data_IF_288642950835
#
_entry.id   IF_288642950835
#
_cell.length_a   1.000
_cell.length_b   1.000
_cell.length_c   1.000
_cell.angle_alpha   90.00
_cell.angle_beta   90.00
_cell.angle_gamma   90.00
#
_symmetry.space_group_name_H-M   'P 1'
#
loop_
_entity.id
_entity.type
_entity.pdbx_description
1 polymer ?
#
# COMPACT_ATOMS: atom_id res chain seq x y z
N UNK A 1 -3.27 -1.40 13.63
CA UNK A 1 -2.69 -2.10 12.62
C UNK A 1 -1.34 -1.47 12.28
N UNK A 2 -0.57 -2.63 11.82
CA UNK A 2 0.54 -2.71 11.27
C UNK A 2 0.99 -2.67 9.86
N UNK A 3 1.41 -1.55 9.20
CA UNK A 3 2.08 -1.20 8.08
C UNK A 3 1.35 -2.79 6.78
N UNK A 4 2.78 -3.59 7.51
CA UNK A 4 2.67 -4.95 6.80
C UNK A 4 1.42 -5.30 6.26
N UNK A 5 0.51 -5.57 7.66
CA UNK A 5 -0.54 -6.56 7.30
C UNK A 5 -1.18 -5.71 6.71
N UNK A 6 -1.85 -4.65 6.07
CA UNK A 6 -2.05 -3.98 5.28
C UNK A 6 -1.93 -4.46 3.87
N UNK A 7 -0.83 -4.50 3.24
CA UNK A 7 -0.14 -4.89 2.02
C UNK A 7 -0.07 -6.84 2.32
N UNK A 8 0.21 -7.34 2.83
CA UNK A 8 -0.05 -8.75 3.09
C UNK A 8 -1.52 -8.99 2.65
N UNK A 9 -2.56 -7.84 3.39
CA UNK A 9 -4.56 -8.20 2.87
C UNK A 9 -4.41 -8.34 1.93
N UNK A 10 -3.83 -7.04 1.01
CA UNK A 10 -4.12 -7.05 -0.32
C UNK A 10 -3.03 -8.01 -1.09
N UNK A 11 -2.25 -8.31 -1.05
CA UNK A 11 -1.43 -9.52 -1.67
C UNK A 11 -2.71 -10.84 -1.80
N UNK A 12 -3.01 -11.13 -0.61
CA UNK A 12 -3.92 -12.39 -0.55
C UNK A 12 -5.18 -11.95 -1.30
N UNK A 13 -5.70 -10.57 -1.00
CA UNK A 13 -6.60 -10.70 -1.91
C UNK A 13 -7.11 -10.61 -3.55
N UNK A 14 -5.63 -9.95 -3.71
CA UNK A 14 -5.47 -10.27 -5.44
C UNK A 14 -5.50 -11.78 -5.65
N UNK A 15 -4.95 -12.85 -4.55
CA UNK A 15 -4.41 -13.70 -4.72
C UNK A 15 -5.51 -14.92 -4.68
N UNK A 16 -6.53 -14.86 -4.35
CA UNK A 16 -7.74 -15.28 -3.70
C UNK A 16 -8.63 -15.18 -5.10
N UNK A 17 -8.72 -13.74 -5.61
CA UNK A 17 -9.00 -13.40 -6.95
C UNK A 17 -8.33 -12.72 -7.71
N UNK A 18 -7.74 -13.47 -8.84
CA UNK A 18 -6.39 -12.56 -9.45
C UNK A 18 -7.57 -11.98 -10.34
N UNK A 19 -8.49 -12.07 -11.07
CA UNK A 19 -9.19 -11.57 -12.28
C UNK A 19 -10.06 -10.49 -11.64
N UNK A 20 -10.40 -10.26 -10.43
CA UNK A 20 -11.27 -9.36 -9.77
C UNK A 20 -10.40 -8.92 -8.45
N UNK A 21 -10.06 -7.39 -8.52
CA UNK A 21 -8.84 -6.72 -7.70
C UNK A 21 -9.69 -5.83 -7.14
N UNK A 22 -10.89 -5.73 -6.96
CA UNK A 22 -12.21 -4.97 -6.40
C UNK A 22 -11.85 -5.32 -5.16
N UNK A 23 -11.79 -6.33 -4.30
CA UNK A 23 -11.44 -6.23 -2.88
C UNK A 23 -10.36 -5.98 -1.99
N UNK A 24 -9.29 -5.75 -3.11
CA UNK A 24 -8.22 -5.25 -2.62
C UNK A 24 -8.17 -3.57 -2.91
N UNK A 25 -8.95 -3.24 -3.43
CA UNK A 25 -9.26 -1.94 -3.98
C UNK A 25 -9.95 -0.84 -2.46
N UNK A 26 -10.96 -1.51 -2.24
CA UNK A 26 -11.76 -1.70 -1.24
C UNK A 26 -11.47 -0.95 0.11
N UNK A 27 -10.70 -2.63 0.04
CA UNK A 27 -9.96 -3.13 1.50
C UNK A 27 -9.16 -1.68 1.80
N UNK A 28 -7.94 -0.61 0.77
CA UNK A 28 -7.24 0.19 0.93
C UNK A 28 -8.21 1.59 1.12
N UNK A 29 -9.61 1.30 0.26
CA UNK A 29 -10.23 2.75 0.71
C UNK A 29 -11.01 2.37 1.78
N UNK A 30 -11.14 1.87 2.31
CA UNK A 30 -11.59 1.52 4.18
C UNK A 30 -10.92 2.07 4.85
N UNK A 31 -9.20 1.69 4.88
CA UNK A 31 -8.31 2.13 5.32
C UNK A 31 -8.30 3.47 5.26
N UNK A 32 -8.41 4.03 4.46
CA UNK A 32 -8.09 5.84 3.96
C UNK A 32 -8.95 6.40 4.98
N UNK A 33 -10.66 5.87 4.55
CA UNK A 33 -11.35 6.14 5.53
C UNK A 33 -11.47 6.13 6.95
N UNK A 34 -10.79 5.34 7.55
CA UNK A 34 -10.18 5.28 9.04
C UNK A 34 -9.52 6.27 9.05
N UNK A 35 -8.61 5.99 8.64
CA UNK A 35 -7.43 7.33 8.93
C UNK A 35 -8.04 8.77 8.78
N UNK A 36 -8.57 9.00 7.70
CA UNK A 36 -9.71 9.88 8.17
C UNK A 36 -10.44 10.26 9.50
N UNK A 37 -11.01 9.23 9.47
CA UNK A 37 -11.77 9.81 10.80
C UNK A 37 -10.96 9.63 12.03
N UNK A 38 -9.88 9.11 11.91
CA UNK A 38 -9.16 9.09 13.59
C UNK A 38 -8.37 10.09 13.82
N UNK A 39 -7.56 10.82 12.69
CA UNK A 39 -6.93 12.27 12.46
C UNK A 39 -7.24 13.18 11.70
N UNK A 40 -7.36 14.20 13.18
CA UNK A 40 -7.97 15.69 12.24
C UNK A 40 -6.24 16.12 11.48
N UNK A 41 -5.00 15.72 12.03
CA UNK A 41 -4.29 16.28 11.25
C UNK A 41 -3.31 15.27 10.15
N UNK A 42 -3.63 14.51 9.97
CA UNK A 42 -2.56 13.72 9.01
C UNK A 42 -3.25 14.46 7.72
N UNK A 43 -1.90 14.51 7.03
CA UNK A 43 -1.75 15.40 5.24
C UNK A 43 -1.59 13.97 4.57
N UNK A 44 -1.60 14.19 3.02
CA UNK A 44 -1.48 13.07 2.22
C UNK A 44 -0.20 13.08 2.13
N UNK A 45 0.62 14.06 2.45
CA UNK A 45 2.24 13.62 2.18
C UNK A 45 3.07 12.70 3.16
N UNK A 46 2.55 12.31 4.65
CA UNK A 46 2.70 11.23 5.03
C UNK A 46 2.44 10.14 4.65
N UNK A 47 1.39 9.86 3.75
CA UNK A 47 1.23 8.52 3.02
C UNK A 47 2.36 8.15 1.64
N UNK A 48 2.22 9.32 1.07
CA UNK A 48 3.66 9.25 -0.36
C UNK A 48 4.48 8.91 0.90
N UNK A 49 4.94 9.80 1.94
CA UNK A 49 6.12 9.56 2.58
C UNK A 49 6.85 7.77 3.31
N UNK A 50 5.90 6.93 2.97
CA UNK A 50 5.94 5.76 3.46
C UNK A 50 6.29 4.40 1.88
N UNK A 51 6.69 5.40 0.94
CA UNK A 51 7.68 5.29 -0.23
C UNK A 51 8.50 4.15 0.41
N UNK A 52 9.45 5.34 0.66
CA UNK A 52 10.61 5.19 0.98
C UNK A 52 10.94 4.13 1.85
N UNK A 53 10.18 3.95 2.98
CA UNK A 53 10.10 2.63 3.83
C UNK A 53 9.87 1.62 3.50
N UNK A 54 9.01 1.75 2.44
CA UNK A 54 8.45 0.44 2.10
C UNK A 54 9.65 -0.21 1.29
N UNK A 55 10.03 0.69 0.43
CA UNK A 55 11.16 0.00 -0.50
C UNK A 55 12.56 -0.88 0.29
N UNK A 56 12.37 0.21 1.33
CA UNK A 56 13.53 -0.27 1.85
C UNK A 56 13.35 -1.73 3.13
N UNK A 57 12.27 -1.91 3.22
CA UNK A 57 11.89 -3.48 4.09
C UNK A 57 12.16 -4.20 2.73
N UNK A 58 11.64 -4.06 1.35
CA UNK A 58 11.68 -4.77 0.69
C UNK A 58 13.02 -4.76 -0.02
N UNK A 59 13.98 -3.98 0.04
CA UNK A 59 15.64 -4.29 -0.15
C UNK A 59 16.39 -5.22 0.95
N UNK A 60 15.73 -4.75 2.25
CA UNK A 60 16.58 -5.71 3.57
C UNK A 60 15.84 -7.07 3.50
N UNK A 61 14.70 -7.59 3.00
CA UNK A 61 14.04 -8.91 2.91
C UNK A 61 14.80 -9.49 1.44
N UNK A 62 14.71 -8.87 0.39
CA UNK A 62 15.17 -9.87 -0.66
C UNK A 62 16.87 -9.38 -0.86
N UNK A 63 17.72 -8.71 -0.17
CA UNK A 63 18.81 -8.10 -0.59
C UNK A 63 19.34 -8.40 -1.51
N UNK A 64 20.29 -9.78 -2.14
CA UNK A 64 21.37 -9.51 -3.47
C UNK A 64 20.04 -9.31 -4.65
N UNK A 65 18.67 -10.08 -4.47
CA UNK A 65 17.90 -10.19 -5.03
C UNK A 65 17.03 -9.11 -5.48
N UNK A 66 17.13 -7.66 -4.76
CA UNK A 66 16.67 -6.25 -4.90
C UNK A 66 17.93 -5.93 -5.92
N UNK A 67 16.92 -5.82 -7.04
CA UNK A 67 18.02 -4.90 -8.56
C UNK A 67 16.48 -4.40 -9.20
N UNK A 68 16.87 -3.55 -9.98
CA UNK A 68 16.03 -2.21 -10.61
C UNK A 68 14.34 -2.58 -11.20
N UNK A 69 14.99 -3.91 -11.51
CA UNK A 69 13.52 -4.54 -11.78
C UNK A 69 12.36 -5.00 -10.39
N UNK A 70 13.09 -5.58 -9.80
CA UNK A 70 12.10 -5.61 -8.27
C UNK A 70 11.90 -4.49 -7.99
N UNK A 71 13.17 -3.31 -7.75
CA UNK A 71 12.36 -1.98 -7.16
C UNK A 71 11.31 -1.44 -7.97
N UNK A 72 11.37 -1.25 -9.55
CA UNK A 72 10.20 -0.67 -10.25
C UNK A 72 9.10 -1.44 -9.97
N UNK A 73 8.67 -3.14 -9.98
CA UNK A 73 7.51 -3.71 -9.34
C UNK A 73 7.12 -3.32 -8.31
N UNK A 74 7.99 -3.14 -7.27
CA UNK A 74 7.58 -2.25 -5.81
C UNK A 74 6.92 -0.99 -5.91
N UNK A 75 7.54 -0.13 -6.67
CA UNK A 75 6.94 1.22 -6.30
C UNK A 75 5.58 0.77 -7.52
N UNK A 76 5.84 0.44 -8.20
CA UNK A 76 4.70 0.32 -8.83
C UNK A 76 3.40 -0.37 -8.31
N UNK A 77 3.55 -1.29 -7.53
CA UNK A 77 2.63 -1.94 -6.43
C UNK A 77 2.28 -1.19 -5.13
N UNK A 78 3.28 -0.43 -4.52
CA UNK A 78 3.04 0.72 -3.35
C UNK A 78 1.89 2.19 -4.75
N UNK A 79 2.56 2.30 -5.28
CA UNK A 79 1.81 3.34 -5.96
C UNK A 79 -0.37 2.68 -6.03
N UNK A 80 0.01 1.62 -6.89
CA UNK A 80 -1.59 1.01 -6.47
C UNK A 80 -2.28 1.08 -5.31
N UNK A 81 -1.44 0.93 -4.47
CA UNK A 81 -2.16 0.88 -2.77
C UNK A 81 -2.04 2.74 -2.60
N UNK A 82 -1.14 3.23 -2.80
CA UNK A 82 -1.48 4.65 -2.48
C UNK A 82 -2.88 5.54 -2.75
N UNK A 83 -3.25 5.31 -4.22
CA UNK A 83 -4.62 5.71 -5.24
C UNK A 83 -5.73 4.75 -4.46
N UNK A 84 -5.88 4.44 -4.10
CA UNK A 84 -7.17 3.85 -3.40
C UNK A 84 -6.92 3.83 -2.20
N UNK A 85 -5.60 4.14 -1.04
CA UNK A 85 -5.75 4.31 0.14
C UNK A 85 -6.33 6.15 0.07
N UNK A 86 -5.44 6.82 -0.78
CA UNK A 86 -6.07 8.28 -0.62
C UNK A 86 -7.22 8.68 -0.99
N UNK A 87 -7.86 7.63 -2.25
CA UNK A 87 -9.38 7.55 -2.84
C UNK A 87 -10.10 7.60 -1.21
N UNK A 88 -10.44 6.70 -0.86
CA UNK A 88 -10.97 6.68 0.87
C UNK A 88 -10.21 7.32 1.72
N UNK A 89 -9.20 8.03 1.87
CA UNK A 89 -9.00 9.13 2.79
C UNK A 89 -9.46 10.84 2.22
N UNK A 90 -9.91 10.74 0.85
CA UNK A 90 -10.64 11.87 0.27
C UNK A 90 -11.78 12.10 0.45
N UNK A 91 -12.44 10.81 0.13
CA UNK A 91 -14.07 10.56 0.54
C UNK A 91 -14.93 10.66 1.29
#
# INVERSE_FOLDING_TARGET
MKIPEVFDDVISAVEERPGDVQPACDKLTAVGKMHKAKASQIEHKYFQAMEEPFLHMAKEVLQDRFNEKAEGLFRKFFSFCLKYLLEGFNS
#
